data_IF_963591809520
#
_entry.id   IF_963591809520
#
_cell.length_a   1.000
_cell.length_b   1.000
_cell.length_c   1.000
_cell.angle_alpha   90.00
_cell.angle_beta   90.00
_cell.angle_gamma   90.00
#
_symmetry.space_group_name_H-M   'P 1'
#
loop_
_entity.id
_entity.type
_entity.pdbx_description
1 polymer ?
#
# COMPACT_ATOMS: atom_id res chain seq x y z
N UNK A 1 -5.21 6.68 -36.89
CA UNK A 1 -5.16 7.40 -35.72
C UNK A 1 -6.49 7.30 -35.28
N UNK A 2 -6.90 5.90 -35.11
CA UNK A 2 -8.22 5.88 -33.81
C UNK A 2 -8.00 6.33 -32.88
N UNK A 3 -9.55 6.60 -32.49
CA UNK A 3 -9.60 7.03 -31.38
C UNK A 3 -9.93 6.66 -30.49
N UNK A 4 -9.06 6.86 -29.35
CA UNK A 4 -9.43 5.46 -28.13
C UNK A 4 -10.71 5.55 -27.46
N UNK A 5 -12.05 4.97 -27.54
CA UNK A 5 -13.22 4.80 -26.84
C UNK A 5 -13.31 5.37 -25.42
N UNK A 6 -14.31 6.19 -25.04
CA UNK A 6 -14.70 5.87 -23.73
C UNK A 6 -14.75 4.71 -23.35
N UNK A 7 -13.80 4.47 -22.19
CA UNK A 7 -13.80 3.29 -21.58
C UNK A 7 -15.12 2.82 -20.55
N UNK A 8 -15.61 2.20 -20.91
CA UNK A 8 -16.92 1.36 -20.20
C UNK A 8 -16.58 1.81 -18.97
N UNK A 9 -17.41 1.86 -18.35
CA UNK A 9 -17.50 2.38 -16.66
C UNK A 9 -18.20 1.08 -16.38
N UNK A 10 -17.18 -0.04 -16.64
CA UNK A 10 -17.63 -1.44 -16.25
C UNK A 10 -18.06 -1.16 -14.30
N UNK A 11 -19.58 -1.86 -14.24
CA UNK A 11 -20.15 -1.52 -12.92
C UNK A 11 -19.21 -2.32 -11.61
N UNK A 12 -18.64 -1.42 -11.36
CA UNK A 12 -18.20 -1.75 -10.17
C UNK A 12 -19.17 -2.71 -9.17
N UNK A 13 -18.81 -4.09 -8.89
CA UNK A 13 -19.74 -4.84 -7.56
C UNK A 13 -20.09 -3.95 -6.88
N UNK A 14 -21.26 -3.74 -6.48
CA UNK A 14 -21.63 -3.22 -5.14
C UNK A 14 -20.62 -2.45 -3.74
N UNK A 15 -19.41 -1.47 -4.33
CA UNK A 15 -18.79 -1.64 -3.61
C UNK A 15 -18.84 -1.53 -1.50
N UNK A 16 -17.82 -1.91 -1.43
CA UNK A 16 -17.89 -1.71 0.70
C UNK A 16 -17.82 -0.08 0.43
N UNK A 17 -19.22 0.55 1.19
CA UNK A 17 -18.94 1.70 1.39
C UNK A 17 -17.90 2.23 2.32
N UNK A 18 -17.09 3.02 1.96
CA UNK A 18 -16.17 3.95 3.09
C UNK A 18 -16.84 4.79 3.82
N UNK A 19 -16.01 5.54 4.68
CA UNK A 19 -16.43 6.29 5.43
C UNK A 19 -15.90 7.41 4.74
N UNK A 20 -16.55 9.14 4.77
CA UNK A 20 -16.54 10.25 4.26
C UNK A 20 -14.49 10.52 4.18
N UNK A 21 -14.04 10.18 5.06
CA UNK A 21 -12.86 10.81 5.17
C UNK A 21 -12.09 9.64 4.26
N UNK A 22 -12.28 8.31 4.22
CA UNK A 22 -11.78 7.41 3.52
C UNK A 22 -11.64 7.45 2.66
N UNK A 23 -13.22 7.90 1.70
CA UNK A 23 -13.51 8.04 0.20
C UNK A 23 -12.64 9.17 -0.38
N UNK A 24 -12.96 10.88 0.48
CA UNK A 24 -11.93 11.76 0.01
C UNK A 24 -10.67 11.49 -0.24
N UNK A 25 -9.89 10.93 0.81
CA UNK A 25 -8.32 10.15 0.14
C UNK A 25 -8.39 8.77 -1.59
N UNK A 26 -9.00 8.53 -1.49
CA UNK A 26 -9.61 7.36 -2.54
C UNK A 26 -9.90 8.83 -3.88
N UNK A 27 -10.20 9.81 -3.71
CA UNK A 27 -10.93 10.42 -4.81
C UNK A 27 -9.67 11.26 -5.01
N UNK A 28 -8.88 11.33 -3.84
CA UNK A 28 -7.71 12.37 -4.29
C UNK A 28 -6.44 11.37 -4.90
N UNK A 29 -6.67 10.13 -5.05
CA UNK A 29 -5.97 8.85 -5.66
C UNK A 29 -6.35 8.79 -6.86
N UNK A 30 -7.49 9.04 -7.19
CA UNK A 30 -7.88 8.43 -8.69
C UNK A 30 -7.45 9.90 -9.78
N UNK A 31 -7.22 11.22 -8.41
CA UNK A 31 -6.79 12.45 -9.42
C UNK A 31 -5.41 12.69 -9.67
N UNK A 32 -4.64 11.69 -8.33
CA UNK A 32 -3.17 11.83 -7.80
C UNK A 32 -3.17 10.74 -7.76
N UNK A 33 -2.53 9.65 -8.73
CA UNK A 33 -1.92 8.19 -8.58
C UNK A 33 -0.83 8.21 -7.37
N UNK A 34 -0.57 7.27 -6.88
CA UNK A 34 0.59 6.74 -5.99
C UNK A 34 1.90 7.14 -7.05
N UNK A 35 2.86 7.65 -6.61
CA UNK A 35 3.72 7.78 -7.27
C UNK A 35 5.09 6.65 -7.06
N UNK A 36 5.74 6.69 -8.11
CA UNK A 36 7.19 5.67 -7.52
C UNK A 36 8.24 6.91 -7.24
N UNK A 37 8.59 7.21 -6.05
CA UNK A 37 9.39 7.80 -5.34
C UNK A 37 10.44 7.82 -4.94
N UNK A 38 11.12 8.05 -4.46
CA UNK A 38 12.11 8.55 -3.40
C UNK A 38 11.95 9.36 -2.04
N UNK A 39 11.38 8.86 -1.31
CA UNK A 39 11.16 9.85 -0.09
C UNK A 39 11.88 9.51 1.53
N UNK A 40 12.75 10.56 2.11
CA UNK A 40 13.07 9.77 2.99
C UNK A 40 12.13 9.91 4.05
N UNK A 41 12.15 9.21 4.98
CA UNK A 41 11.36 9.21 6.48
C UNK A 41 12.45 9.73 7.12
N UNK A 42 11.60 10.86 8.62
CA UNK A 42 12.27 11.06 9.71
C UNK A 42 12.73 9.85 10.57
N UNK A 43 12.03 8.88 10.70
CA UNK A 43 11.95 8.08 12.17
C UNK A 43 11.54 8.56 13.14
N UNK A 44 10.41 9.52 13.39
CA UNK A 44 9.81 10.69 14.09
C UNK A 44 8.69 10.10 14.88
N UNK A 45 8.08 10.07 16.45
CA UNK A 45 6.96 10.30 16.49
C UNK A 45 6.00 10.68 16.22
N UNK A 46 6.44 12.32 16.30
CA UNK A 46 5.84 13.68 16.35
C UNK A 46 6.22 14.42 14.59
N UNK A 47 5.69 13.62 13.76
CA UNK A 47 5.71 14.04 12.12
C UNK A 47 4.86 14.68 11.95
N UNK A 48 4.99 15.60 12.04
CA UNK A 48 3.57 16.77 11.10
C UNK A 48 3.12 15.84 9.71
N UNK A 49 1.88 15.78 9.73
CA UNK A 49 1.15 15.59 8.61
C UNK A 49 1.19 17.22 7.52
N UNK A 50 1.41 18.12 7.88
CA UNK A 50 0.89 19.47 7.21
C UNK A 50 1.51 19.64 5.80
N UNK A 51 2.63 18.43 5.32
CA UNK A 51 2.93 18.80 4.15
C UNK A 51 1.94 17.82 2.97
N UNK A 52 1.18 16.88 4.01
CA UNK A 52 0.70 16.06 2.95
C UNK A 52 -0.60 16.22 2.39
N UNK A 53 -1.10 15.80 1.46
CA UNK A 53 -2.52 16.37 0.86
C UNK A 53 -3.74 16.13 2.12
N UNK A 54 -4.46 17.33 1.77
CA UNK A 54 -5.70 17.68 2.91
C UNK A 54 -6.20 16.52 2.88
N UNK A 55 -6.44 15.68 2.06
CA UNK A 55 -7.75 14.81 2.04
C UNK A 55 -6.83 14.07 3.25
N UNK A 56 -6.02 13.04 3.15
CA UNK A 56 -4.98 12.17 3.88
C UNK A 56 -4.56 13.10 5.67
N UNK A 57 -4.26 14.61 5.67
CA UNK A 57 -3.41 15.05 6.81
C UNK A 57 -4.94 14.52 8.03
N UNK A 58 -3.72 14.37 9.15
CA UNK A 58 -4.85 14.26 10.38
C UNK A 58 -5.70 12.95 10.53
N UNK A 59 -5.34 11.69 9.32
CA UNK A 59 -5.82 10.85 9.29
C UNK A 59 -5.80 9.89 10.89
N UNK A 60 -6.44 9.67 11.45
CA UNK A 60 -6.60 8.22 12.08
C UNK A 60 -7.51 6.95 12.00
N UNK A 61 -6.92 5.93 12.71
CA UNK A 61 -7.16 5.08 12.70
C UNK A 61 -8.69 4.72 13.13
N UNK A 62 -9.50 5.83 13.65
CA UNK A 62 -11.28 6.11 14.13
C UNK A 62 -11.37 6.49 13.09
N UNK A 63 -11.01 7.37 12.15
CA UNK A 63 -11.48 7.94 10.64
C UNK A 63 -11.89 6.81 9.43
N UNK A 64 -11.20 5.27 9.71
CA UNK A 64 -11.57 4.42 8.93
C UNK A 64 -12.54 3.55 9.37
N UNK A 65 -12.82 3.58 10.62
CA UNK A 65 -13.47 2.80 10.48
C UNK A 65 -15.17 2.29 9.66
N UNK A 66 -15.63 1.43 9.81
CA UNK A 66 -17.01 0.69 8.85
C UNK A 66 -18.12 1.77 9.66
N UNK A 67 -18.72 2.00 8.95
CA UNK A 67 -20.23 2.41 9.41
C UNK A 67 -20.93 1.19 10.12
N UNK A 68 -21.55 1.74 11.29
CA UNK A 68 -22.14 0.75 12.11
C UNK A 68 -23.03 -0.45 11.54
N UNK A 69 -23.56 -0.22 10.34
CA UNK A 69 -24.38 -1.04 9.27
C UNK A 69 -23.82 -2.12 8.70
N UNK A 70 -22.28 -1.69 8.47
CA UNK A 70 -21.39 -3.06 7.93
C UNK A 70 -20.50 -3.57 9.38
N UNK A 71 -20.48 -3.20 10.18
CA UNK A 71 -19.29 -3.85 11.61
C UNK A 71 -20.05 -4.93 11.57
N UNK A 72 -19.45 -6.27 11.56
CA UNK A 72 -20.06 -7.56 11.49
C UNK A 72 -19.49 -8.36 12.76
N UNK A 73 -18.26 -7.88 13.61
CA UNK A 73 -17.17 -8.40 14.40
C UNK A 73 -17.73 -8.25 15.84
N UNK A 74 -17.37 -8.32 16.72
CA UNK A 74 -17.07 -7.88 18.42
C UNK A 74 -15.88 -7.71 18.86
N UNK A 75 -14.70 -7.49 17.86
CA UNK A 75 -13.52 -7.88 18.48
C UNK A 75 -12.96 -6.36 18.08
N UNK A 76 -13.05 -5.98 19.17
CA UNK A 76 -12.58 -4.29 19.04
C UNK A 76 -10.56 -4.63 19.23
N UNK A 77 -10.10 -4.63 19.41
CA UNK A 77 -8.90 -5.22 19.75
C UNK A 77 -8.09 -5.50 17.76
N UNK A 78 -8.65 -6.45 17.31
CA UNK A 78 -8.73 -6.51 16.13
C UNK A 78 -9.24 -5.64 14.70
N UNK A 79 -10.24 -5.23 15.11
CA UNK A 79 -10.45 -4.16 14.51
C UNK A 79 -9.43 -2.43 14.67
N UNK A 80 -8.79 -2.59 15.86
CA UNK A 80 -8.48 -1.17 15.76
C UNK A 80 -7.04 -1.44 15.27
N UNK A 81 -6.45 -2.98 15.50
CA UNK A 81 -5.05 -3.19 14.39
C UNK A 81 -5.45 -3.35 12.84
N UNK A 82 -6.36 -3.47 12.09
CA UNK A 82 -6.46 -3.44 11.06
C UNK A 82 -6.86 -2.20 10.67
N UNK A 83 -7.81 -1.21 11.80
CA UNK A 83 -7.74 0.31 11.31
C UNK A 83 -6.47 1.16 11.19
N UNK A 84 -5.66 0.70 11.89
CA UNK A 84 -4.10 0.86 11.61
C UNK A 84 -3.40 0.71 10.33
N UNK A 85 -3.48 -0.34 10.01
CA UNK A 85 -3.31 -1.15 8.76
C UNK A 85 -3.98 -0.43 7.54
N UNK A 86 -5.23 -0.23 7.72
CA UNK A 86 -6.12 0.45 6.79
C UNK A 86 -5.64 2.10 6.58
N UNK A 87 -5.39 2.49 7.62
CA UNK A 87 -4.86 4.37 7.43
C UNK A 87 -3.41 4.69 6.92
N UNK A 88 -2.13 3.15 7.90
CA UNK A 88 -0.77 3.58 7.10
C UNK A 88 -0.95 2.76 5.49
N UNK A 89 -1.89 2.46 5.00
CA UNK A 89 -1.78 2.26 3.59
C UNK A 89 -2.25 3.46 3.05
N UNK A 90 -2.99 4.14 3.68
CA UNK A 90 -3.74 5.66 2.61
C UNK A 90 -2.85 6.59 3.40
N UNK A 91 -1.83 6.33 4.16
CA UNK A 91 -0.53 7.62 4.45
C UNK A 91 0.49 7.42 3.43
N UNK A 92 1.05 6.06 3.53
CA UNK A 92 1.73 5.02 2.40
C UNK A 92 1.41 6.12 0.85
N UNK A 93 0.12 5.52 0.42
CA UNK A 93 -0.63 5.54 -0.59
C UNK A 93 -0.19 7.16 -1.13
N UNK A 94 -0.43 8.35 -0.01
CA UNK A 94 -0.41 9.71 -0.14
C UNK A 94 0.81 9.96 0.13
N UNK A 95 1.87 9.39 0.27
CA UNK A 95 3.80 9.82 0.63
C UNK A 95 3.40 9.94 2.08
N UNK A 96 2.83 9.80 2.61
CA UNK A 96 2.96 10.21 4.35
C UNK A 96 3.76 8.85 5.29
N UNK A 97 5.18 8.53 4.78
CA UNK A 97 6.47 7.53 5.14
C UNK A 97 6.17 7.07 6.46
N UNK A 98 6.66 8.33 7.04
CA UNK A 98 6.66 8.16 8.95
C UNK A 98 5.25 7.85 9.62
N UNK A 99 4.08 8.35 8.76
CA UNK A 99 2.75 7.91 9.68
C UNK A 99 2.39 6.65 9.59
N UNK A 100 2.76 6.27 7.87
CA UNK A 100 2.39 4.64 7.69
C UNK A 100 3.50 4.19 8.53
N UNK A 101 4.50 4.25 8.41
CA UNK A 101 5.25 3.42 9.04
C UNK A 101 4.82 3.31 10.82
N UNK A 102 5.19 4.29 11.46
CA UNK A 102 4.91 4.25 13.02
C UNK A 102 3.18 3.50 13.15
N UNK A 103 1.87 3.60 12.44
CA UNK A 103 1.07 2.92 12.59
C UNK A 103 1.17 1.51 12.46
N UNK A 104 2.03 1.12 11.67
CA UNK A 104 2.25 -0.35 11.34
C UNK A 104 3.45 -1.56 12.51
N UNK A 105 4.22 -0.07 12.40
CA UNK A 105 6.03 -0.52 12.96
C UNK A 105 5.38 -2.09 14.43
N UNK A 106 4.19 -1.08 15.30
CA UNK A 106 4.25 -1.98 16.37
C UNK A 106 3.37 -3.59 16.11
N UNK A 107 2.65 -3.72 15.05
CA UNK A 107 1.83 -4.63 14.38
C UNK A 107 3.14 -5.50 14.00
N UNK A 108 3.67 -5.75 13.40
CA UNK A 108 4.49 -6.39 12.45
C UNK A 108 6.23 -6.26 13.19
N UNK A 109 6.39 -5.50 14.26
CA UNK A 109 7.63 -5.45 14.64
C UNK A 109 7.84 -6.56 16.23
N UNK A 110 9.23 -7.05 16.55
CA UNK A 110 9.46 -7.53 17.39
C UNK A 110 9.75 -6.58 18.64
N UNK A 111 10.30 -5.20 18.59
CA UNK A 111 10.97 -5.18 19.40
C UNK A 111 10.54 -3.17 19.55
N UNK A 112 10.32 -2.53 20.87
CA UNK A 112 10.24 -1.31 20.89
C UNK A 112 10.92 -0.73 19.79
N UNK A 113 10.08 0.35 19.53
CA UNK A 113 10.69 1.59 18.86
C UNK A 113 11.09 3.04 19.44
N UNK A 114 11.51 4.13 19.30
CA UNK A 114 11.15 5.71 19.83
C UNK A 114 9.97 6.15 18.88
N UNK A 115 9.87 5.69 17.79
CA UNK A 115 8.80 6.41 17.13
C UNK A 115 7.31 5.72 17.08
N UNK A 116 7.69 4.27 17.05
CA UNK A 116 5.99 3.92 17.08
C UNK A 116 5.76 3.49 18.29
N UNK A 117 6.75 3.31 19.39
CA UNK A 117 6.37 2.45 20.50
C UNK A 117 6.22 0.77 20.73
N UNK A 118 6.10 0.41 21.85
CA UNK A 118 6.10 -0.76 22.28
C UNK A 118 5.75 -1.91 21.14
N UNK A 119 5.90 -2.91 20.74
CA UNK A 119 5.25 -4.29 19.44
C UNK A 119 4.02 -4.29 20.54
N UNK A 120 3.32 -5.14 19.34
CA UNK A 120 1.87 -5.68 19.81
C UNK A 120 2.41 -7.18 19.33
N UNK A 121 2.40 -8.04 20.63
CA UNK A 121 3.06 -9.17 20.15
C UNK A 121 1.43 -10.09 19.78
N UNK A 122 1.37 -10.67 18.73
CA UNK A 122 0.20 -11.72 18.10
C UNK A 122 -0.87 -11.00 17.47
N UNK A 123 -0.77 -10.02 17.00
CA UNK A 123 -1.24 -9.01 16.17
C UNK A 123 -2.32 -9.87 15.04
N UNK A 124 -3.63 -9.76 15.02
CA UNK A 124 -4.20 -10.40 13.81
C UNK A 124 -4.12 -9.74 12.72
N UNK A 125 -3.68 -8.69 12.69
CA UNK A 125 -2.95 -7.98 11.41
C UNK A 125 -1.99 -7.64 10.90
N UNK A 126 -0.99 -8.56 12.05
CA UNK A 126 0.50 -8.81 11.12
C UNK A 126 1.02 -8.97 10.00
N UNK A 127 0.66 -9.92 9.56
CA UNK A 127 0.34 -9.70 8.15
C UNK A 127 0.51 -8.86 6.75
N UNK A 128 -0.48 -8.27 7.38
CA UNK A 128 -1.12 -7.23 6.61
C UNK A 128 -0.61 -5.76 6.61
N UNK A 129 0.23 -5.36 8.26
CA UNK A 129 1.06 -4.72 8.80
C UNK A 129 2.48 -4.62 7.98
N UNK A 130 3.04 -5.79 7.91
CA UNK A 130 4.33 -6.36 7.41
C UNK A 130 4.16 -5.96 5.77
N UNK A 131 2.86 -5.86 5.24
CA UNK A 131 2.57 -5.33 3.71
C UNK A 131 2.72 -4.12 3.78
N UNK A 132 2.26 -3.27 4.16
CA UNK A 132 2.14 -2.06 4.15
C UNK A 132 3.26 -1.66 4.49
N UNK A 133 4.51 -2.34 5.73
CA UNK A 133 5.65 -1.74 5.83
C UNK A 133 6.21 -1.86 4.90
N UNK A 134 6.15 -3.08 3.83
CA UNK A 134 6.95 -3.39 2.47
C UNK A 134 6.88 -2.27 1.43
N UNK A 135 5.07 -1.94 1.58
CA UNK A 135 4.98 -0.64 0.43
C UNK A 135 5.15 0.43 0.93
N UNK A 136 5.75 1.25 2.22
CA UNK A 136 5.96 2.20 2.67
C UNK A 136 7.74 2.33 1.99
N UNK A 137 8.20 0.76 3.13
CA UNK A 137 10.07 0.94 2.18
C UNK A 137 10.20 1.30 0.74
N UNK A 138 8.85 0.56 -0.21
CA UNK A 138 9.23 0.82 -1.32
C UNK A 138 9.22 1.96 -2.14
N UNK A 139 8.35 2.97 -1.54
CA UNK A 139 8.25 4.22 -1.33
C UNK A 139 9.15 5.47 -0.67
N UNK A 140 9.96 4.87 0.31
CA UNK A 140 11.01 5.47 0.31
C UNK A 140 12.29 5.44 -0.57
N UNK A 141 12.21 4.13 -1.51
CA UNK A 141 12.84 4.01 -2.66
C UNK A 141 14.76 4.07 -2.25
N UNK A 142 15.33 4.60 -3.05
CA UNK A 142 16.65 5.01 -3.22
C UNK A 142 17.04 5.42 -1.51
N UNK A 143 16.50 6.29 -0.83
CA UNK A 143 16.76 6.90 0.22
C UNK A 143 17.59 5.37 1.54
N UNK A 144 18.87 6.32 2.31
CA UNK A 144 18.80 5.02 3.30
C UNK A 144 18.08 5.77 4.42
N UNK A 145 17.80 4.34 5.05
CA UNK A 145 16.88 4.32 6.23
C UNK A 145 17.43 2.97 7.18
N UNK A 146 16.30 3.09 7.80
CA UNK A 146 17.22 2.19 9.53
C UNK A 146 18.00 0.99 8.67
N UNK A 147 17.98 -0.29 8.01
CA UNK A 147 18.50 -0.38 7.39
C UNK A 147 18.90 -0.77 6.10
N UNK A 148 19.55 0.13 5.51
CA UNK A 148 19.93 0.18 4.28
C UNK A 148 18.66 0.99 3.26
N UNK A 149 18.87 0.84 1.94
CA UNK A 149 17.75 1.61 1.42
C UNK A 149 16.43 1.18 1.26
N UNK A 150 15.66 1.84 1.37
CA UNK A 150 13.87 1.88 1.08
C UNK A 150 13.69 0.23 -0.20
N UNK A 151 13.89 0.00 -0.83
CA UNK A 151 14.45 -1.06 -1.70
C UNK A 151 14.81 -2.20 -1.07
N UNK A 152 16.01 -2.48 -0.33
CA UNK A 152 16.19 -3.39 0.58
C UNK A 152 15.53 -3.94 1.72
N UNK A 153 14.44 -2.51 2.42
CA UNK A 153 13.97 -2.81 3.47
C UNK A 153 12.50 -3.01 3.06
N UNK A 154 12.35 -2.62 1.91
CA UNK A 154 10.78 -3.41 1.34
C UNK A 154 11.19 -4.95 0.69
N UNK A 155 12.09 -4.76 0.54
CA UNK A 155 12.66 -7.12 0.13
C UNK A 155 12.11 -7.78 1.65
N UNK A 156 13.27 -6.93 3.14
CA UNK A 156 12.96 -7.90 4.04
C UNK A 156 11.39 -7.96 4.29
N UNK A 157 10.52 -6.68 4.64
CA UNK A 157 9.12 -6.74 4.78
C UNK A 157 8.41 -7.42 3.98
N UNK A 158 8.35 -7.56 2.82
CA UNK A 158 7.69 -8.15 1.66
C UNK A 158 8.31 -10.22 2.08
N UNK A 159 9.70 -10.27 2.92
CA UNK A 159 9.82 -11.75 3.35
C UNK A 159 8.97 -12.23 4.35
N UNK A 160 8.78 -11.09 5.25
CA UNK A 160 8.35 -11.07 6.44
C UNK A 160 6.16 -11.14 6.26
N UNK A 161 6.42 -10.65 5.13
CA UNK A 161 4.98 -10.50 4.85
C UNK A 161 4.21 -12.19 4.69
N UNK A 162 5.43 -12.60 4.29
CA UNK A 162 4.92 -14.52 3.93
C UNK A 162 3.82 -14.45 2.17
N UNK A 163 3.34 -15.40 1.74
CA UNK A 163 2.55 -15.40 0.79
C UNK A 163 1.17 -14.43 1.27
N UNK A 164 0.39 -13.49 0.50
CA UNK A 164 -0.69 -12.78 0.56
C UNK A 164 -1.58 -13.21 -0.53
N UNK A 165 -2.50 -14.21 -0.89
CA UNK A 165 -3.33 -15.08 -1.25
C UNK A 165 -4.35 -14.21 -2.01
N UNK A 166 -4.89 -13.13 -1.15
CA UNK A 166 -5.50 -12.26 -1.54
C UNK A 166 -5.26 -11.22 -1.84
N UNK A 167 -3.60 -11.11 -2.22
CA UNK A 167 -3.60 -9.63 -2.93
C UNK A 167 -2.38 -9.95 -4.22
N UNK A 168 -1.75 -10.87 -3.65
CA UNK A 168 -0.97 -11.30 -4.82
C UNK A 168 -1.55 -11.88 -6.56
N UNK A 169 -2.52 -13.02 -6.65
CA UNK A 169 -2.94 -12.52 -7.69
C UNK A 169 -3.61 -11.46 -8.90
N UNK A 170 -3.81 -10.95 -7.68
CA UNK A 170 -4.35 -9.44 -8.18
C UNK A 170 -3.57 -8.55 -9.00
N UNK A 171 -2.15 -8.38 -8.12
CA UNK A 171 -1.02 -7.99 -8.66
C UNK A 171 -0.58 -8.63 -9.80
N UNK A 172 -0.36 -9.64 -9.98
CA UNK A 172 0.21 -10.02 -10.97
C UNK A 172 -0.65 -10.25 -12.13
N UNK A 173 -2.03 -9.94 -12.06
CA UNK A 173 -3.16 -10.02 -13.54
C UNK A 173 -2.79 -8.27 -13.72
N UNK A 174 -2.78 -7.31 -12.63
CA UNK A 174 -2.61 -6.05 -12.77
C UNK A 174 -1.15 -5.63 -13.47
N UNK A 175 -0.25 -6.41 -13.38
CA UNK A 175 1.19 -6.63 -13.98
C UNK A 175 1.18 -6.61 -15.55
N UNK A 176 0.26 -8.06 -15.92
CA UNK A 176 -0.25 -8.88 -17.37
C UNK A 176 -0.86 -7.60 -17.95
N UNK A 177 -1.76 -6.97 -17.32
CA UNK A 177 -2.75 -5.97 -18.13
C UNK A 177 -2.59 -4.37 -18.59
N UNK A 178 -1.51 -4.01 -17.79
CA UNK A 178 -0.83 -2.73 -17.86
C UNK A 178 0.78 -3.12 -18.78
N UNK A 179 0.84 -3.99 -18.89
CA UNK A 179 1.96 -4.42 -20.29
C UNK A 179 1.72 -4.78 -21.23
N UNK A 180 0.36 -5.39 -21.56
CA UNK A 180 -0.19 -5.61 -22.81
C UNK A 180 -0.01 -4.65 -23.86
N UNK A 181 0.97 -5.43 -25.31
CA UNK A 181 0.76 -4.69 -26.13
C UNK A 181 2.46 -3.98 -26.35
N UNK A 182 2.72 -4.05 -25.02
CA UNK A 182 4.73 -3.71 -25.04
C UNK A 182 5.35 -4.56 -24.98
N UNK A 183 6.14 -5.50 -25.57
CA UNK A 183 7.59 -6.43 -25.23
C UNK A 183 7.88 -6.27 -24.39
N UNK A 184 8.27 -5.47 -23.80
CA UNK A 184 9.31 -5.43 -22.74
C UNK A 184 8.71 -5.52 -21.26
N UNK A 185 7.38 -4.68 -21.47
CA UNK A 185 6.89 -4.67 -20.28
C UNK A 185 6.05 -6.29 -19.91
N UNK A 186 5.73 -6.86 -21.15
CA UNK A 186 5.23 -8.59 -20.99
C UNK A 186 6.18 -9.31 -20.60
N UNK A 187 7.41 -9.15 -21.14
CA UNK A 187 8.35 -9.92 -20.42
C UNK A 187 9.42 -9.46 -18.98
N UNK A 188 8.82 -8.55 -18.52
CA UNK A 188 9.08 -8.42 -17.35
C UNK A 188 7.96 -9.13 -16.47
N UNK A 189 6.93 -8.47 -16.81
CA UNK A 189 5.74 -9.29 -16.33
C UNK A 189 5.30 -10.89 -16.15
N UNK A 190 6.21 -11.28 -17.58
CA UNK A 190 5.92 -13.10 -17.52
C UNK A 190 7.34 -13.38 -16.89
N UNK A 191 8.54 -12.42 -16.52
CA UNK A 191 9.90 -13.12 -15.49
C UNK A 191 8.54 -13.52 -13.91
N UNK A 192 7.91 -13.03 -13.83
CA UNK A 192 7.42 -13.39 -12.02
C UNK A 192 6.51 -14.91 -12.67
N UNK A 193 6.59 -15.31 -13.31
CA UNK A 193 6.00 -17.13 -13.47
C UNK A 193 4.16 -16.85 -13.76
N UNK A 194 3.99 -17.86 -12.78
CA UNK A 194 2.75 -17.85 -12.06
C UNK A 194 2.19 -17.51 -10.57
N UNK A 195 2.86 -17.18 -10.34
CA UNK A 195 2.98 -16.41 -8.80
C UNK A 195 3.57 -14.88 -8.86
N UNK A 196 3.04 -13.91 -8.15
CA UNK A 196 3.61 -12.68 -8.15
C UNK A 196 5.00 -12.97 -6.98
N UNK A 197 6.21 -12.36 -7.38
CA UNK A 197 7.33 -12.37 -6.81
C UNK A 197 7.66 -11.20 -6.30
N UNK A 198 7.52 -10.46 -5.17
CA UNK A 198 7.67 -9.26 -4.45
C UNK A 198 8.67 -9.04 -5.06
N UNK A 199 9.98 -9.81 -4.80
CA UNK A 199 11.87 -9.24 -4.60
C UNK A 199 11.69 -8.47 -6.46
N UNK A 200 11.23 -9.89 -7.25
CA UNK A 200 11.41 -9.31 -8.54
C UNK A 200 10.83 -7.71 -8.77
N UNK A 201 9.25 -7.77 -8.59
CA UNK A 201 8.74 -5.96 -8.66
C UNK A 201 9.54 -4.96 -8.26
N UNK A 202 9.43 -5.31 -6.87
CA UNK A 202 10.95 -4.31 -6.01
C UNK A 202 11.84 -4.27 -7.01
N UNK A 203 12.83 -4.66 -7.90
CA UNK A 203 13.87 -4.87 -8.40
C UNK A 203 13.99 -3.78 -9.63
N UNK A 204 12.12 -3.60 -10.41
CA UNK A 204 11.90 -3.50 -11.34
C UNK A 204 11.56 -1.94 -11.16
N UNK A 205 11.16 -1.72 -9.87
CA UNK A 205 10.52 -0.28 -9.40
C UNK A 205 11.95 0.35 -9.03
N UNK A 206 12.72 -0.08 -8.73
CA UNK A 206 14.27 0.34 -8.11
C UNK A 206 15.11 0.89 -9.19
N UNK A 207 14.92 0.25 -10.34
CA UNK A 207 15.37 0.25 -12.00
C UNK A 207 14.76 1.55 -11.85
N UNK A 208 12.86 1.91 -12.29
CA UNK A 208 12.83 2.58 -12.42
C UNK A 208 12.49 3.73 -11.54
N UNK A 209 12.91 3.98 -10.66
CA UNK A 209 12.95 5.11 -9.92
C UNK A 209 14.39 5.53 -9.99
N UNK A 210 15.47 4.89 -10.50
CA UNK A 210 16.84 5.51 -11.13
C UNK A 210 16.54 6.78 -11.96
N UNK A 211 15.44 6.68 -12.75
CA UNK A 211 15.02 7.78 -13.61
C UNK A 211 15.50 7.16 -15.31
N UNK A 212 15.24 7.28 -16.10
CA UNK A 212 15.71 7.37 -17.26
C UNK A 212 14.88 6.63 -18.42
N UNK A 213 13.44 6.22 -17.73
CA UNK A 213 12.45 5.43 -18.70
C UNK A 213 11.09 5.81 -18.10
N UNK A 214 10.31 6.80 -18.71
CA UNK A 214 9.35 7.44 -18.34
C UNK A 214 8.34 5.93 -18.34
N UNK A 215 8.17 5.42 -19.42
CA UNK A 215 7.46 4.24 -19.64
C UNK A 215 7.45 3.23 -18.43
N UNK A 216 8.44 2.65 -18.11
CA UNK A 216 8.21 1.71 -16.40
C UNK A 216 8.31 2.47 -15.64
N UNK A 217 8.36 3.68 -14.87
CA UNK A 217 7.78 4.26 -14.01
C UNK A 217 6.43 4.57 -14.26
N UNK A 218 5.75 4.81 -15.83
CA UNK A 218 3.87 4.96 -15.37
C UNK A 218 3.61 3.26 -15.30
N UNK A 219 4.51 2.61 -15.69
CA UNK A 219 4.01 1.14 -15.68
C UNK A 219 4.16 0.45 -14.25
N UNK A 220 4.98 0.95 -13.39
CA UNK A 220 5.22 0.44 -12.01
C UNK A 220 4.12 1.55 -10.96
N UNK A 221 3.67 2.57 -11.30
CA UNK A 221 2.93 2.98 -10.67
C UNK A 221 1.34 2.93 -10.63
N UNK A 222 1.10 2.82 -11.86
CA UNK A 222 -0.20 1.87 -12.54
C UNK A 222 -0.65 0.71 -11.57
N UNK A 223 0.52 -0.32 -11.41
CA UNK A 223 0.63 -1.64 -10.76
C UNK A 223 0.37 -1.59 -9.45
N UNK A 224 1.44 -0.34 -9.22
CA UNK A 224 1.09 0.04 -7.06
C UNK A 224 -0.46 0.78 -6.88
N UNK A 225 -0.81 1.67 -7.84
CA UNK A 225 -1.89 1.92 -7.54
C UNK A 225 -3.07 0.76 -7.60
N UNK A 226 -3.18 -0.68 -8.29
CA UNK A 226 -3.89 -1.54 -8.37
C UNK A 226 -3.63 -2.53 -6.97
N UNK A 227 -1.96 -2.49 -6.89
CA UNK A 227 -1.72 -3.73 -5.37
C UNK A 227 -2.20 -2.77 -4.37
N UNK A 228 -2.04 -1.47 -4.48
CA UNK A 228 -3.14 -0.54 -2.84
C UNK A 228 -4.54 -0.80 -2.94
N UNK A 229 -5.29 -1.25 -4.22
CA UNK A 229 -6.37 -1.22 -4.10
C UNK A 229 -6.63 -2.27 -3.34
N UNK A 230 -6.23 -3.29 -4.14
CA UNK A 230 -6.20 -5.16 -3.48
C UNK A 230 -6.07 -4.97 -2.21
N UNK A 231 -5.19 -4.39 -1.51
CA UNK A 231 -4.74 -4.44 -0.33
C UNK A 231 -6.16 -3.68 0.80
N UNK A 232 -6.21 -2.60 0.08
CA UNK A 232 -7.40 -1.77 0.91
C UNK A 232 -8.37 -2.34 0.90
N UNK A 233 -9.16 -3.22 -0.06
CA UNK A 233 -10.29 -3.70 -0.35
C UNK A 233 -10.10 -5.15 0.92
N UNK A 234 -9.00 -5.79 0.63
CA UNK A 234 -8.30 -7.14 1.62
C UNK A 234 -8.81 -6.62 3.37
N UNK A 235 -7.96 -5.84 3.62
CA UNK A 235 -7.49 -4.98 4.70
C UNK A 235 -8.97 -4.52 5.30
N UNK A 236 -9.86 -3.61 4.76
CA UNK A 236 -11.21 -3.47 5.31
C UNK A 236 -12.30 -4.45 4.83
N UNK A 237 -12.41 -5.44 3.87
CA UNK A 237 -13.43 -6.30 4.60
C UNK A 237 -12.96 -7.23 6.06
N UNK A 238 -11.36 -6.97 6.05
CA UNK A 238 -10.92 -8.02 7.49
C UNK A 238 -11.17 -6.51 8.83
N UNK A 239 -11.00 -5.47 8.42
CA UNK A 239 -11.66 -4.58 9.43
C UNK A 239 -13.18 -4.86 10.03
N UNK A 240 -14.64 -4.68 9.03
CA UNK A 240 -15.43 -4.59 8.75
C UNK A 240 -15.99 -6.06 9.49
N UNK A 241 -15.09 -7.24 9.23
CA UNK A 241 -15.07 -8.63 9.88
C UNK A 241 -15.02 -8.66 11.50
N UNK A 242 -14.07 -7.27 12.02
CA UNK A 242 -13.97 -7.54 13.02
C UNK A 242 -14.47 -6.43 14.26
N UNK A 243 -14.97 -5.56 13.34
CA UNK A 243 -15.70 -4.36 13.87
C UNK A 243 -16.69 -4.70 13.96
#
# INVERSE_FOLDING_TARGET
MDAAGPRSADARPKGLAYPPKVQAVLEHLDAHPMRLSSIPMIYDSSVSSAHLPAAVQGLTPADVLPPPAQRRGTDPVAAEHFARVVAGLLYAACGGLDQAHNLVTPLCWGAPTPYAGPPIAGSPAAQDAAYVHAITHRAEGHCDGEFGSGFSNANYWYAATGNHAAVYPQVLQSMRRHAAGDPRLEALAANHGDAFSPSRFVAVCSEAARGGDAQLTAWCEKVMGDEMRALLEHAYKRLAAAA
#
